data_IF_260610565745
#
_entry.id   IF_260610565745
#
_cell.length_a   1.000
_cell.length_b   1.000
_cell.length_c   1.000
_cell.angle_alpha   90.00
_cell.angle_beta   90.00
_cell.angle_gamma   90.00
#
_symmetry.space_group_name_H-M   'P 1'
#
loop_
_entity.id
_entity.type
_entity.pdbx_description
1 polymer ?
#
# COMPACT_ATOMS: atom_id res chain seq x y z
N UNK A 1 -12.03 -3.65 -15.00
CA UNK A 1 -11.60 -3.63 -13.59
C UNK A 1 -10.33 -3.46 -12.49
N UNK A 2 -10.96 -2.53 -11.73
CA UNK A 2 -9.52 -2.20 -10.42
C UNK A 2 -8.95 -3.47 -9.78
N UNK A 3 -7.83 -3.75 -9.92
CA UNK A 3 -7.32 -4.90 -9.14
C UNK A 3 -7.12 -4.37 -7.80
N UNK A 4 -8.02 -4.27 -7.10
CA UNK A 4 -7.41 -3.42 -5.88
C UNK A 4 -7.88 -4.16 -4.67
N UNK A 5 -8.15 -5.37 -4.73
CA UNK A 5 -8.27 -6.44 -3.49
C UNK A 5 -7.19 -6.91 -2.63
N UNK A 6 -7.55 -7.80 -1.31
CA UNK A 6 -5.95 -7.92 -0.72
C UNK A 6 -5.83 -9.21 -1.29
N UNK A 7 -6.48 -10.20 -2.48
CA UNK A 7 -6.51 -11.40 -2.69
C UNK A 7 -6.10 -11.01 -4.41
N UNK A 8 -6.20 -10.11 -4.89
CA UNK A 8 -5.04 -9.66 -6.01
C UNK A 8 -4.31 -8.90 -5.59
N UNK A 9 -3.68 -8.31 -4.43
CA UNK A 9 -2.06 -7.97 -4.01
C UNK A 9 -1.30 -9.10 -3.52
N UNK A 10 -2.05 -10.24 -3.29
CA UNK A 10 -0.82 -11.28 -3.18
C UNK A 10 -1.02 -11.77 -4.06
N UNK A 11 -1.94 -12.23 -4.41
CA UNK A 11 -1.59 -12.92 -6.43
C UNK A 11 -0.24 -12.53 -7.10
N UNK A 12 -0.06 -10.76 -6.76
CA UNK A 12 0.66 -10.27 -7.48
C UNK A 12 2.16 -9.91 -6.80
N UNK A 13 2.34 -10.46 -5.49
CA UNK A 13 3.71 -10.54 -4.84
C UNK A 13 3.75 -11.93 -5.47
N UNK A 14 3.30 -13.12 -5.48
CA UNK A 14 3.19 -14.41 -5.36
C UNK A 14 4.07 -14.61 -7.14
N UNK A 15 3.52 -13.83 -8.00
CA UNK A 15 3.87 -13.97 -9.54
C UNK A 15 5.36 -12.92 -9.36
N UNK A 16 5.28 -11.97 -8.53
CA UNK A 16 6.35 -11.00 -8.55
C UNK A 16 7.65 -12.23 -8.63
N UNK A 17 7.74 -12.84 -6.95
CA UNK A 17 8.50 -14.02 -6.59
C UNK A 17 8.65 -14.88 -7.62
N UNK A 18 8.37 -15.42 -8.46
CA UNK A 18 8.00 -16.12 -9.50
C UNK A 18 9.27 -15.66 -10.65
N UNK A 19 8.86 -14.46 -10.65
CA UNK A 19 9.58 -13.13 -11.81
C UNK A 19 10.95 -13.45 -11.47
N UNK A 20 10.79 -12.58 -10.30
CA UNK A 20 12.65 -12.89 -9.50
C UNK A 20 13.47 -13.91 -9.82
N UNK A 21 12.60 -14.79 -9.56
CA UNK A 21 13.31 -16.48 -9.01
C UNK A 21 13.61 -17.52 -10.79
N UNK A 22 13.08 -16.58 -12.24
CA UNK A 22 13.13 -17.10 -13.35
C UNK A 22 14.92 -17.37 -13.65
N UNK A 23 15.08 -18.45 -13.56
CA UNK A 23 16.61 -18.64 -14.07
C UNK A 23 16.91 -18.67 -15.47
N UNK A 24 16.26 -18.87 -15.97
CA UNK A 24 15.99 -18.20 -17.60
C UNK A 24 16.32 -16.55 -18.07
N UNK A 25 16.18 -15.48 -16.61
CA UNK A 25 16.55 -14.52 -16.70
C UNK A 25 18.04 -13.86 -17.28
N UNK A 26 18.17 -12.95 -18.29
CA UNK A 26 19.75 -12.29 -18.42
C UNK A 26 19.54 -11.18 -17.04
N UNK A 27 20.94 -11.12 -17.00
CA UNK A 27 21.45 -10.46 -15.90
C UNK A 27 20.43 -9.16 -15.80
N UNK A 28 20.98 -8.34 -17.02
CA UNK A 28 20.14 -6.89 -17.44
C UNK A 28 19.13 -6.88 -17.18
N UNK A 29 18.10 -8.43 -17.45
CA UNK A 29 16.00 -8.06 -17.29
C UNK A 29 16.35 -8.63 -15.62
N UNK A 30 17.03 -9.11 -14.83
CA UNK A 30 16.66 -9.35 -13.69
C UNK A 30 17.26 -8.17 -12.64
N UNK A 31 17.93 -7.58 -13.42
CA UNK A 31 18.29 -5.60 -12.99
C UNK A 31 17.15 -4.76 -12.91
N UNK A 32 16.43 -5.10 -13.90
CA UNK A 32 15.25 -4.10 -14.67
C UNK A 32 14.15 -4.96 -13.57
N UNK A 33 13.96 -5.93 -13.23
CA UNK A 33 12.78 -6.58 -12.73
C UNK A 33 13.07 -5.63 -11.31
N UNK A 34 14.36 -6.24 -10.72
CA UNK A 34 14.72 -5.60 -9.28
C UNK A 34 14.43 -4.38 -9.19
N UNK A 35 14.86 -3.48 -10.13
CA UNK A 35 14.37 -1.75 -9.90
C UNK A 35 13.05 -1.58 -10.30
N UNK A 36 12.69 -2.38 -10.71
CA UNK A 36 10.78 -2.22 -10.94
C UNK A 36 9.86 -2.48 -9.44
N UNK A 37 10.43 -3.42 -8.96
CA UNK A 37 10.40 -4.19 -7.87
C UNK A 37 9.93 -3.24 -6.93
N UNK A 38 11.80 -2.94 -6.37
CA UNK A 38 12.12 -1.60 -5.85
C UNK A 38 11.03 -0.13 -5.65
N UNK A 39 10.88 -0.01 -6.93
CA UNK A 39 10.07 1.51 -7.72
C UNK A 39 8.37 1.16 -6.60
N UNK A 40 7.86 0.18 -7.02
CA UNK A 40 6.45 -0.08 -6.57
C UNK A 40 6.55 -0.59 -5.16
N UNK A 41 7.51 -1.46 -4.65
CA UNK A 41 7.69 -0.94 -3.01
C UNK A 41 7.61 0.41 -2.47
N UNK A 42 8.57 1.28 -2.86
CA UNK A 42 8.62 2.59 -1.98
C UNK A 42 6.94 3.56 -2.72
N UNK A 43 6.22 3.11 -3.51
CA UNK A 43 5.15 3.55 -3.84
C UNK A 43 4.03 2.87 -2.83
N UNK A 44 3.74 1.57 -2.90
CA UNK A 44 3.36 0.98 -1.59
C UNK A 44 3.56 0.97 -0.32
N UNK A 45 4.80 1.25 0.46
CA UNK A 45 4.87 1.99 1.33
C UNK A 45 4.29 2.93 1.79
N UNK A 46 4.46 4.53 0.82
CA UNK A 46 4.13 5.26 1.30
C UNK A 46 2.44 5.49 1.30
N UNK A 47 1.85 4.64 0.32
CA UNK A 47 0.39 4.26 0.56
C UNK A 47 0.09 3.83 2.04
N UNK A 48 0.62 2.47 2.46
CA UNK A 48 0.70 2.05 3.92
C UNK A 48 0.96 2.88 4.92
N UNK A 49 1.99 3.95 5.00
CA UNK A 49 2.22 5.55 6.01
C UNK A 49 1.19 6.06 5.99
N UNK A 50 0.68 6.43 4.83
CA UNK A 50 -0.44 7.13 4.74
C UNK A 50 -2.14 7.02 5.48
N UNK A 51 -2.81 5.32 5.13
CA UNK A 51 -3.60 4.56 5.39
C UNK A 51 -3.21 4.86 6.81
N UNK A 52 -1.47 4.21 7.92
CA UNK A 52 -1.60 4.41 9.46
C UNK A 52 -1.91 5.65 9.47
N UNK A 53 -1.47 6.87 9.35
CA UNK A 53 -1.84 8.21 9.50
C UNK A 53 -3.30 8.31 9.88
N UNK A 54 -3.96 8.11 8.33
CA UNK A 54 -5.21 8.17 8.87
C UNK A 54 -6.11 7.15 9.93
N UNK A 55 -5.22 6.20 10.18
CA UNK A 55 -5.75 5.31 10.99
C UNK A 55 -5.63 6.06 12.44
N UNK A 56 -4.08 6.65 12.58
CA UNK A 56 -3.74 7.14 14.33
C UNK A 56 -4.83 8.29 14.30
N UNK A 57 -5.36 9.34 13.32
CA UNK A 57 -5.89 10.54 13.66
C UNK A 57 -7.42 9.87 13.59
N UNK A 58 -7.60 8.64 13.45
CA UNK A 58 -8.98 8.00 13.46
C UNK A 58 -9.00 7.95 15.22
N UNK A 59 -7.76 7.20 15.63
CA UNK A 59 -8.25 6.71 17.02
C UNK A 59 -8.13 7.96 17.58
N UNK A 60 -7.09 9.08 17.62
CA UNK A 60 -6.60 10.29 18.38
C UNK A 60 -7.98 10.85 18.98
N UNK A 61 -8.68 10.97 17.62
CA UNK A 61 -10.35 11.66 17.52
C UNK A 61 -11.25 10.90 18.46
N UNK A 62 -11.25 9.28 18.26
CA UNK A 62 -12.15 8.34 19.06
C UNK A 62 -11.54 9.08 20.75
N UNK A 63 -9.99 8.74 21.06
CA UNK A 63 -9.82 9.03 22.68
C UNK A 63 -9.77 10.12 23.20
N UNK A 64 -9.43 10.99 22.16
CA UNK A 64 -8.72 12.55 22.71
C UNK A 64 -9.42 13.89 22.51
N UNK A 65 -10.74 13.75 21.71
CA UNK A 65 -11.11 14.99 21.26
C UNK A 65 -12.42 15.06 21.63
N UNK A 66 -13.03 16.11 22.26
CA UNK A 66 -14.51 16.37 23.08
C UNK A 66 -15.19 16.08 21.90
N UNK A 67 -16.44 16.06 22.42
CA UNK A 67 -17.40 15.68 21.31
C UNK A 67 -17.97 16.57 20.71
N UNK A 68 -17.73 17.90 20.93
CA UNK A 68 -17.88 18.96 19.67
C UNK A 68 -16.48 19.45 18.94
N UNK A 69 -15.79 18.76 18.39
CA UNK A 69 -15.02 18.69 17.58
C UNK A 69 -14.58 17.60 16.52
N UNK A 70 -14.86 17.92 15.59
CA UNK A 70 -14.32 16.63 13.93
C UNK A 70 -13.29 16.65 14.18
N UNK A 71 -12.95 15.30 13.12
CA UNK A 71 -11.45 15.01 12.59
C UNK A 71 -11.40 15.95 11.36
N UNK A 72 -10.01 16.45 10.79
CA UNK A 72 -9.83 16.97 9.83
C UNK A 72 -9.83 15.99 8.54
N UNK A 73 -10.43 16.33 7.86
CA UNK A 73 -10.97 15.80 6.51
C UNK A 73 -9.91 15.11 5.63
N UNK A 74 -8.52 15.35 5.89
CA UNK A 74 -7.95 14.53 5.40
C UNK A 74 -7.36 12.93 6.13
N UNK A 75 -7.76 13.23 6.73
CA UNK A 75 -7.91 11.94 8.20
C UNK A 75 -8.68 11.28 8.27
N UNK A 76 -10.03 11.43 7.30
CA UNK A 76 -11.10 10.65 7.37
C UNK A 76 -11.43 9.71 6.51
N UNK A 77 -11.01 8.48 7.05
CA UNK A 77 -11.18 7.18 6.22
C UNK A 77 -12.72 7.31 4.89
N UNK A 78 -12.40 7.73 3.88
CA UNK A 78 -13.25 7.72 2.83
C UNK A 78 -14.54 6.33 3.04
N UNK A 79 -16.00 6.52 3.23
CA UNK A 79 -16.33 5.32 3.24
C UNK A 79 -17.41 5.35 1.69
N UNK A 80 -16.88 3.68 1.89
CA UNK A 80 -17.64 3.17 0.84
C UNK A 80 -18.39 3.17 0.05
N UNK A 81 -19.27 4.04 -0.98
CA UNK A 81 -20.39 3.85 -1.36
C UNK A 81 -20.33 2.32 -2.53
#
# INVERSE_FOLDING_TARGET
>A
MAKNTLSDLNNHLFAQLERLGDEDLTQEDLQKEIERAKAINGVAKNIIDNAKTALEGAQFTYEKLPGNKSMPDQFRIKESN
#
